data_IF_893976608636
#
_entry.id   IF_893976608636
#
_cell.length_a   1.000
_cell.length_b   1.000
_cell.length_c   1.000
_cell.angle_alpha   90.00
_cell.angle_beta   90.00
_cell.angle_gamma   90.00
#
_symmetry.space_group_name_H-M   'P 1'
#
loop_
_entity.id
_entity.type
_entity.pdbx_description
1 polymer ?
#
# COMPACT_ATOMS: atom_id res chain seq x y z
N UNK A 1 18.00 2.31 -19.17
CA UNK A 1 18.52 1.65 -18.01
C UNK A 1 16.69 0.80 -17.54
N UNK A 2 17.22 -1.03 -17.66
CA UNK A 2 16.05 -1.43 -17.39
C UNK A 2 15.62 -1.92 -16.05
N UNK A 3 14.51 -1.16 -15.38
CA UNK A 3 14.49 -1.62 -14.36
C UNK A 3 13.98 -3.41 -13.86
N UNK A 4 15.09 -3.64 -13.42
CA UNK A 4 14.91 -4.93 -12.12
C UNK A 4 13.31 -4.68 -11.59
N UNK A 5 11.91 -5.73 -11.80
CA UNK A 5 11.20 -5.87 -10.66
C UNK A 5 11.80 -6.17 -9.31
N UNK A 6 11.51 -5.45 -8.48
CA UNK A 6 11.80 -6.13 -6.81
C UNK A 6 11.28 -6.85 -6.79
N UNK A 7 9.73 -7.11 -7.27
CA UNK A 7 9.13 -8.75 -6.68
C UNK A 7 9.22 -9.13 -8.45
N UNK A 8 9.23 -10.85 -7.94
CA UNK A 8 9.47 -11.73 -8.42
C UNK A 8 7.99 -11.46 -9.82
N UNK A 9 7.71 -12.14 -10.51
CA UNK A 9 6.43 -12.32 -11.57
C UNK A 9 5.80 -13.17 -10.62
N UNK A 10 4.29 -12.52 -11.04
CA UNK A 10 3.18 -12.40 -9.64
C UNK A 10 2.72 -14.32 -10.53
N UNK A 11 3.17 -15.19 -8.94
CA UNK A 11 2.87 -16.82 -8.58
C UNK A 11 1.41 -16.80 -9.25
N UNK A 12 1.44 -18.33 -10.50
CA UNK A 12 0.78 -18.63 -10.52
C UNK A 12 0.37 -20.32 -9.35
N UNK A 13 -0.91 -20.47 -9.02
CA UNK A 13 -0.96 -21.39 -8.02
C UNK A 13 -1.57 -22.50 -8.73
N UNK A 14 -1.77 -23.54 -9.20
CA UNK A 14 -2.37 -24.73 -9.74
C UNK A 14 -4.19 -24.46 -9.45
N UNK A 15 -4.74 -24.59 -10.58
CA UNK A 15 -6.28 -24.70 -10.35
C UNK A 15 -7.13 -25.30 -9.68
N UNK A 16 -7.97 -25.11 -8.26
CA UNK A 16 -8.44 -25.76 -7.44
C UNK A 16 -9.51 -26.28 -8.51
N UNK A 17 -9.80 -27.72 -8.31
CA UNK A 17 -10.81 -28.23 -8.99
C UNK A 17 -11.51 -28.03 -7.91
N UNK A 18 -13.23 -27.30 -8.34
CA UNK A 18 -14.62 -27.55 -7.78
C UNK A 18 -14.83 -28.94 -7.24
N UNK A 19 -14.85 -28.67 -6.47
CA UNK A 19 -15.83 -29.98 -5.72
C UNK A 19 -17.21 -29.41 -5.79
N UNK A 20 -18.31 -30.07 -6.45
CA UNK A 20 -19.48 -29.15 -6.89
C UNK A 20 -20.25 -29.69 -5.41
N UNK A 21 -20.47 -29.32 -4.53
CA UNK A 21 -21.80 -29.74 -3.46
C UNK A 21 -23.44 -29.23 -3.79
N UNK A 22 -24.14 -30.41 -4.49
CA UNK A 22 -25.36 -30.82 -4.44
C UNK A 22 -26.19 -30.45 -3.22
N UNK A 23 -27.03 -29.64 -3.04
CA UNK A 23 -27.96 -29.70 -2.21
C UNK A 23 -29.23 -28.63 -2.02
N UNK A 24 -30.03 -29.12 -2.80
CA UNK A 24 -31.76 -29.14 -2.40
C UNK A 24 -32.20 -27.65 -2.41
N UNK A 25 -33.47 -27.53 -3.19
CA UNK A 25 -34.21 -25.98 -2.96
C UNK A 25 -35.37 -26.85 -1.99
N UNK A 26 -35.34 -25.91 -1.13
CA UNK A 26 -37.15 -25.44 -0.38
C UNK A 26 -37.53 -24.17 -0.07
N UNK A 27 -38.68 -24.49 -0.74
CA UNK A 27 -39.23 -23.26 -1.08
C UNK A 27 -39.98 -22.63 0.07
N UNK A 28 -40.20 -21.10 -0.02
CA UNK A 28 -40.55 -20.21 1.24
C UNK A 28 -40.81 -18.97 0.81
N UNK A 29 -42.42 -18.91 -0.09
CA UNK A 29 -42.78 -17.47 0.24
C UNK A 29 -42.33 -15.89 0.31
N UNK A 30 -42.85 -15.62 -0.72
CA UNK A 30 -43.07 -13.91 -0.77
C UNK A 30 -44.00 -12.94 -0.19
N UNK A 31 -43.30 -11.72 0.68
CA UNK A 31 -44.30 -10.93 1.02
C UNK A 31 -43.80 -9.49 1.11
N UNK A 32 -44.50 -8.80 0.34
CA UNK A 32 -44.79 -7.38 -0.35
C UNK A 32 -43.83 -6.35 0.73
N UNK A 33 -43.51 -5.42 0.37
CA UNK A 33 -43.18 -3.67 1.13
C UNK A 33 -44.22 -2.72 1.31
N UNK A 34 -44.09 -1.81 2.26
CA UNK A 34 -43.27 -0.85 1.91
C UNK A 34 -42.29 0.23 3.34
N UNK A 35 -41.56 0.69 2.79
CA UNK A 35 -41.59 2.09 3.20
C UNK A 35 -39.75 2.53 3.02
N UNK A 36 -39.91 3.65 2.25
CA UNK A 36 -38.94 4.63 1.80
C UNK A 36 -39.25 6.15 2.41
N UNK A 37 -37.91 6.42 3.40
CA UNK A 37 -37.84 8.27 3.75
C UNK A 37 -36.35 8.19 4.81
N UNK A 38 -35.55 9.06 4.52
CA UNK A 38 -34.57 9.65 5.57
C UNK A 38 -34.12 8.84 6.10
N UNK A 39 -32.37 8.86 6.69
CA UNK A 39 -31.57 10.05 6.44
C UNK A 39 -30.47 9.78 5.77
N UNK A 40 -30.60 10.86 5.12
CA UNK A 40 -29.12 11.80 4.05
C UNK A 40 -28.14 12.19 4.78
N UNK A 41 -26.98 12.21 5.51
CA UNK A 41 -26.11 13.01 5.22
C UNK A 41 -24.89 12.15 6.62
N UNK A 42 -23.61 12.33 6.45
CA UNK A 42 -22.78 13.39 5.34
C UNK A 42 -21.22 12.38 5.25
N UNK A 43 -20.88 12.56 4.42
CA UNK A 43 -19.48 11.78 4.01
C UNK A 43 -18.65 12.51 2.79
N UNK A 44 -18.19 13.53 2.95
CA UNK A 44 -17.89 14.35 1.79
C UNK A 44 -17.17 14.38 0.49
N UNK A 45 -17.89 15.00 -0.13
CA UNK A 45 -17.15 15.19 -1.75
C UNK A 45 -16.36 16.31 -1.29
N UNK A 46 -15.12 15.27 -2.17
CA UNK A 46 -14.44 16.19 -3.07
C UNK A 46 -13.85 15.99 -4.14
N UNK A 47 -14.35 17.25 -5.28
CA UNK A 47 -14.88 17.29 -6.70
C UNK A 47 -13.65 16.50 -7.38
N UNK A 48 -13.77 15.93 -8.53
CA UNK A 48 -13.41 15.89 -9.73
C UNK A 48 -13.02 17.23 -10.22
N UNK A 49 -11.82 17.65 -10.51
CA UNK A 49 -12.02 18.93 -11.48
C UNK A 49 -11.16 18.06 -13.02
N UNK A 50 -11.50 17.85 -13.64
CA UNK A 50 -11.00 17.33 -15.05
C UNK A 50 -10.48 18.92 -15.67
N UNK A 51 -9.35 18.22 -16.34
CA UNK A 51 -7.90 19.26 -16.36
C UNK A 51 -8.20 19.27 -18.09
N UNK A 52 -8.60 20.50 -18.73
CA UNK A 52 -8.82 21.07 -19.79
C UNK A 52 -7.24 20.75 -20.97
N UNK A 53 -6.94 20.08 -21.83
CA UNK A 53 -6.04 20.48 -22.95
C UNK A 53 -5.40 21.79 -23.68
N UNK A 54 -4.22 21.76 -22.92
CA UNK A 54 -3.55 23.13 -23.78
C UNK A 54 -3.21 22.79 -24.98
N UNK A 55 -3.57 23.33 -26.20
CA UNK A 55 -3.28 23.31 -27.45
C UNK A 55 -2.04 23.77 -28.03
N UNK A 56 -2.03 23.81 -29.29
CA UNK A 56 -0.12 24.15 -29.83
C UNK A 56 -0.34 25.55 -30.00
N UNK A 57 0.31 26.26 -30.06
CA UNK A 57 0.93 27.48 -31.03
C UNK A 57 2.13 27.55 -31.21
N UNK A 58 2.62 27.61 -32.52
CA UNK A 58 4.20 27.93 -32.87
C UNK A 58 4.90 29.16 -33.24
N UNK A 59 6.02 29.21 -33.20
CA UNK A 59 6.34 30.23 -33.78
C UNK A 59 7.00 31.84 -32.73
N UNK A 60 8.86 31.70 -33.02
CA UNK A 60 9.42 32.81 -33.91
C UNK A 60 10.66 33.75 -33.04
N UNK A 61 11.81 33.46 -33.18
CA UNK A 61 13.48 34.05 -33.06
C UNK A 61 13.44 35.05 -31.49
N UNK A 62 14.77 34.92 -31.43
CA UNK A 62 16.29 35.40 -32.20
C UNK A 62 17.17 34.63 -31.70
N UNK A 63 18.00 34.58 -32.26
CA UNK A 63 19.71 34.26 -31.91
C UNK A 63 20.15 35.59 -31.21
N UNK A 64 20.55 35.05 -30.23
CA UNK A 64 22.33 35.54 -29.83
C UNK A 64 23.04 34.75 -28.65
N UNK A 65 23.81 34.57 -28.74
CA UNK A 65 25.14 33.93 -27.87
C UNK A 65 26.31 33.09 -28.69
N UNK A 66 27.57 33.83 -28.28
CA UNK A 66 28.77 33.78 -28.98
C UNK A 66 29.69 33.19 -28.68
N UNK A 67 30.53 32.83 -29.30
CA UNK A 67 31.54 31.65 -29.48
C UNK A 67 31.66 31.00 -28.08
N UNK A 68 31.16 29.50 -27.86
CA UNK A 68 31.99 29.23 -26.76
C UNK A 68 33.25 28.42 -26.53
N UNK A 69 34.23 29.32 -25.99
CA UNK A 69 35.53 28.35 -26.24
C UNK A 69 36.28 26.74 -26.67
N UNK A 70 36.98 26.89 -26.81
CA UNK A 70 37.93 25.51 -27.04
C UNK A 70 38.46 24.74 -26.29
N UNK A 71 38.09 23.59 -25.84
CA UNK A 71 38.38 22.91 -24.48
C UNK A 71 40.36 22.69 -24.96
N UNK A 72 40.65 22.86 -23.84
CA UNK A 72 42.72 22.89 -23.73
C UNK A 72 42.95 21.17 -23.33
N UNK A 73 43.73 20.62 -23.67
CA UNK A 73 43.53 19.46 -23.56
C UNK A 73 45.20 19.17 -22.13
N UNK A 74 44.76 18.28 -21.19
CA UNK A 74 45.98 17.63 -20.49
C UNK A 74 45.77 17.98 -18.47
N UNK A 75 44.95 16.95 -18.22
CA UNK A 75 45.66 16.61 -16.77
C UNK A 75 45.15 14.99 -16.77
N UNK A 76 46.18 14.27 -16.99
CA UNK A 76 45.75 12.96 -16.78
C UNK A 76 46.58 12.85 -15.60
N UNK A 77 45.95 12.02 -14.48
CA UNK A 77 47.10 11.32 -13.25
C UNK A 77 45.63 11.22 -12.56
N UNK A 78 44.90 10.10 -11.98
CA UNK A 78 44.20 9.41 -10.95
C UNK A 78 43.01 10.36 -9.85
N UNK A 79 42.55 9.87 -10.87
CA UNK A 79 40.99 9.75 -10.16
C UNK A 79 40.92 9.51 -8.12
N UNK A 80 41.18 10.35 -7.17
CA UNK A 80 40.74 10.20 -6.39
C UNK A 80 39.68 10.35 -5.79
N UNK A 81 38.28 9.29 -6.00
CA UNK A 81 37.00 9.37 -5.42
C UNK A 81 37.02 10.61 -4.03
N UNK A 82 36.91 11.56 -4.42
CA UNK A 82 36.59 12.44 -2.67
C UNK A 82 35.45 11.69 -2.10
N UNK A 83 35.28 10.83 -1.22
CA UNK A 83 33.89 9.93 -0.58
C UNK A 83 33.55 11.77 -0.46
N UNK A 84 32.79 11.68 -0.42
CA UNK A 84 31.64 12.90 -0.58
C UNK A 84 31.99 13.00 1.28
N UNK A 85 31.55 14.63 1.65
CA UNK A 85 31.80 15.16 3.57
C UNK A 85 30.18 15.15 3.04
N UNK A 86 29.35 14.82 2.73
CA UNK A 86 27.78 15.32 3.11
C UNK A 86 27.52 13.86 3.91
N UNK A 87 26.59 14.61 5.21
CA UNK A 87 26.15 13.33 6.14
C UNK A 87 25.71 12.46 5.68
N UNK A 88 25.23 12.25 4.62
CA UNK A 88 24.09 11.23 4.08
C UNK A 88 25.20 10.39 3.08
N UNK A 89 25.02 9.10 3.47
CA UNK A 89 26.05 7.89 2.97
C UNK A 89 24.74 7.52 1.98
N UNK A 90 24.62 7.80 0.39
CA UNK A 90 23.70 7.66 -0.39
C UNK A 90 23.23 5.77 -0.66
N UNK A 91 24.32 4.98 0.33
CA UNK A 91 24.17 3.71 0.54
C UNK A 91 23.59 2.75 1.72
N UNK A 92 23.53 3.96 2.62
CA UNK A 92 23.02 3.26 3.68
C UNK A 92 21.83 2.79 3.22
N UNK A 93 21.64 1.17 3.85
CA UNK A 93 20.56 0.68 3.60
C UNK A 93 19.32 0.97 4.02
N UNK A 94 18.27 0.92 3.73
CA UNK A 94 17.14 1.58 4.00
C UNK A 94 16.31 0.83 4.69
N UNK A 95 16.98 -0.27 5.50
CA UNK A 95 16.44 -1.71 6.01
C UNK A 95 15.63 -1.01 7.70
N UNK A 96 14.86 -0.39 7.56
CA UNK A 96 14.59 0.48 8.59
C UNK A 96 12.83 0.19 8.73
N UNK A 97 12.56 -0.53 7.93
CA UNK A 97 10.54 -0.74 7.90
C UNK A 97 10.07 -1.74 7.99
N UNK A 98 9.48 -2.42 8.77
CA UNK A 98 8.38 -3.31 8.62
C UNK A 98 7.00 -3.10 7.42
N UNK A 99 7.09 -4.13 6.54
CA UNK A 99 6.53 -3.98 5.48
C UNK A 99 5.50 -4.33 6.02
N UNK A 100 3.78 -4.12 6.15
CA UNK A 100 2.87 -4.24 6.25
C UNK A 100 1.63 -4.36 5.40
N UNK A 101 0.52 -5.27 6.01
CA UNK A 101 -1.25 -5.34 4.95
C UNK A 101 -1.86 -5.48 5.59
N UNK A 102 -2.70 -3.92 5.54
CA UNK A 102 -4.16 -4.16 6.16
C UNK A 102 -5.22 -4.52 5.19
N UNK A 103 -5.08 -5.86 5.52
CA UNK A 103 -5.88 -6.98 4.76
C UNK A 103 -7.78 -6.41 5.23
N UNK A 104 -8.63 -5.74 4.62
CA UNK A 104 -10.36 -6.00 4.66
C UNK A 104 -10.36 -7.51 3.77
N UNK A 105 -11.37 -8.30 4.56
CA UNK A 105 -11.90 -9.15 3.79
C UNK A 105 -13.39 -9.65 4.55
N UNK A 106 -14.32 -10.34 3.37
CA UNK A 106 -15.33 -11.17 3.95
C UNK A 106 -15.51 -12.58 3.88
N UNK A 107 -16.26 -13.38 4.34
CA UNK A 107 -16.77 -14.78 3.97
C UNK A 107 -16.27 -15.42 3.38
N UNK A 108 -16.70 -14.50 1.46
CA UNK A 108 -16.45 -15.02 0.63
C UNK A 108 -14.84 -15.19 -0.08
N UNK A 109 -13.88 -14.40 0.84
CA UNK A 109 -12.23 -15.18 0.40
C UNK A 109 -11.99 -16.16 0.77
N UNK A 110 -11.05 -16.40 -0.03
CA UNK A 110 -10.45 -18.07 0.05
C UNK A 110 -8.99 -17.46 1.09
N UNK A 111 -9.31 -17.53 2.08
CA UNK A 111 -8.22 -17.25 3.17
C UNK A 111 -6.85 -17.77 3.09
N UNK A 112 -6.72 -19.07 3.06
CA UNK A 112 -5.88 -19.67 2.75
C UNK A 112 -4.91 -19.02 1.43
N UNK A 113 -5.70 -19.00 0.34
CA UNK A 113 -4.76 -18.65 -0.98
C UNK A 113 -4.92 -17.60 -0.86
N UNK A 114 -5.22 -16.55 0.04
CA UNK A 114 -4.53 -15.32 -0.14
C UNK A 114 -3.28 -14.88 0.73
N UNK A 115 -3.42 -15.60 1.88
CA UNK A 115 -1.81 -15.94 2.80
C UNK A 115 -0.95 -16.29 1.84
N UNK A 116 -1.35 -17.46 1.31
CA UNK A 116 0.04 -18.33 0.23
C UNK A 116 -0.24 -17.28 -0.38
N UNK A 117 -0.88 -16.61 -1.34
CA UNK A 117 -0.24 -15.40 -2.19
C UNK A 117 0.23 -14.77 -1.79
N UNK A 118 0.19 -13.90 -0.83
CA UNK A 118 1.28 -12.83 0.30
C UNK A 118 2.64 -13.31 0.53
N UNK A 119 2.42 -14.55 1.01
CA UNK A 119 3.66 -15.02 0.99
C UNK A 119 4.86 -15.47 0.43
N UNK A 120 3.87 -15.81 -1.20
CA UNK A 120 4.98 -16.03 -2.41
C UNK A 120 5.52 -14.62 -2.43
N UNK A 121 4.67 -13.57 -2.72
CA UNK A 121 5.07 -12.49 -3.23
C UNK A 121 6.09 -11.73 -2.25
N UNK A 122 5.63 -11.24 -1.27
CA UNK A 122 6.08 -10.40 0.08
C UNK A 122 7.55 -11.10 0.84
N UNK A 123 7.10 -12.54 0.69
CA UNK A 123 7.73 -13.07 1.93
C UNK A 123 6.95 -13.59 3.06
N UNK A 124 7.16 -14.44 3.90
CA UNK A 124 6.86 -15.27 5.27
C UNK A 124 6.39 -14.00 6.09
N UNK A 125 4.81 -14.04 6.24
CA UNK A 125 4.02 -13.63 6.94
C UNK A 125 4.64 -14.18 8.97
N UNK A 126 5.25 -12.30 9.44
CA UNK A 126 5.90 -13.30 10.68
C UNK A 126 4.72 -12.85 11.84
N UNK A 127 3.73 -11.82 11.27
CA UNK A 127 2.56 -11.24 12.34
C UNK A 127 1.68 -11.75 12.19
N UNK A 128 0.16 -11.78 12.35
CA UNK A 128 -1.38 -11.64 11.98
C UNK A 128 -1.71 -11.40 13.41
N UNK A 129 -2.70 -9.68 13.18
CA UNK A 129 -3.28 -9.78 13.84
C UNK A 129 -4.64 -10.27 14.46
N UNK A 130 -5.23 -9.36 15.32
CA UNK A 130 -6.82 -9.92 15.59
C UNK A 130 -7.39 -9.37 14.58
N UNK A 131 -8.58 -10.12 14.36
CA UNK A 131 -9.98 -9.94 13.16
C UNK A 131 -10.77 -8.84 13.82
N UNK A 132 -10.40 -7.57 13.26
CA UNK A 132 -11.08 -6.53 13.52
C UNK A 132 -12.67 -6.04 12.87
N UNK A 133 -13.80 -6.07 13.29
CA UNK A 133 -15.11 -5.41 12.53
C UNK A 133 -14.31 -4.56 11.78
N UNK A 134 -14.73 -3.98 10.56
CA UNK A 134 -15.05 -3.15 9.69
C UNK A 134 -15.92 -2.51 9.59
N UNK A 135 -16.62 -1.80 10.70
CA UNK A 135 -18.39 -1.45 11.02
C UNK A 135 -18.05 0.55 10.48
N UNK A 136 -17.51 0.94 10.40
CA UNK A 136 -17.42 2.64 10.48
C UNK A 136 -17.33 3.21 9.15
N UNK A 137 -17.83 2.31 8.71
CA UNK A 137 -18.68 2.68 6.84
C UNK A 137 -19.15 1.44 6.18
N UNK A 138 -20.53 1.69 5.23
CA UNK A 138 -20.37 0.74 4.35
C UNK A 138 -19.88 0.88 2.73
N UNK A 139 -18.71 1.55 2.83
CA UNK A 139 -18.17 1.70 1.73
C UNK A 139 -17.87 0.31 0.25
N UNK A 140 -17.61 -0.44 0.77
CA UNK A 140 -16.75 -2.08 0.36
C UNK A 140 -18.37 -2.86 0.64
N UNK A 141 -19.49 -2.83 1.02
CA UNK A 141 -21.02 -3.95 1.27
C UNK A 141 -21.19 -3.69 -0.15
N UNK A 142 -21.50 -2.75 -1.46
CA UNK A 142 -22.28 -3.73 -2.36
C UNK A 142 -21.42 -4.41 -3.15
N UNK A 143 -19.98 -3.92 -3.08
CA UNK A 143 -18.70 -5.11 -3.86
C UNK A 143 -18.32 -6.28 -3.21
N UNK A 144 -18.14 -6.44 -1.99
CA UNK A 144 -17.36 -7.58 -1.05
C UNK A 144 -18.70 -8.38 -0.11
N UNK A 145 -19.90 -7.75 0.21
CA UNK A 145 -20.73 -7.84 1.29
C UNK A 145 -20.74 -7.27 2.39
N UNK A 146 -21.43 -8.10 3.14
CA UNK A 146 -21.55 -7.40 4.99
C UNK A 146 -20.64 -8.53 5.88
N UNK A 147 -20.42 -7.92 6.80
CA UNK A 147 -19.57 -8.43 7.97
C UNK A 147 -17.73 -8.19 7.72
N UNK A 148 -17.36 -7.57 6.82
CA UNK A 148 -16.10 -7.25 6.40
C UNK A 148 -15.45 -6.88 7.56
N UNK A 149 -14.45 -7.56 7.91
CA UNK A 149 -13.19 -7.92 8.84
C UNK A 149 -12.00 -7.32 8.18
N UNK A 150 -11.19 -6.71 9.43
CA UNK A 150 -9.94 -5.93 8.78
C UNK A 150 -8.97 -6.88 9.52
N UNK A 151 -7.40 -7.10 9.17
CA UNK A 151 -6.31 -7.84 9.71
C UNK A 151 -5.07 -7.21 9.37
N UNK A 152 -4.62 -7.19 10.77
CA UNK A 152 -2.92 -5.95 9.63
C UNK A 152 -1.76 -7.69 10.28
N UNK A 153 -1.09 -7.54 9.21
CA UNK A 153 -0.43 -8.49 8.87
C UNK A 153 1.29 -7.61 8.74
N UNK A 154 1.91 -8.38 8.87
CA UNK A 154 3.61 -7.53 8.81
C UNK A 154 4.51 -9.17 8.50
N UNK A 155 5.55 -8.59 7.09
CA UNK A 155 6.36 -9.56 6.93
C UNK A 155 7.62 -10.02 7.54
N UNK A 156 8.18 -10.60 7.37
CA UNK A 156 9.52 -10.87 8.14
C UNK A 156 10.56 -10.58 6.98
N UNK A 157 10.90 -10.21 6.27
CA UNK A 157 11.69 -9.70 5.17
C UNK A 157 11.67 -8.21 5.73
N UNK A 158 13.29 -7.65 5.03
CA UNK A 158 13.31 -6.14 5.05
C UNK A 158 12.73 -5.74 3.86
N UNK A 159 11.98 -4.67 4.01
CA UNK A 159 11.23 -3.99 3.03
C UNK A 159 12.29 -2.42 2.84
N UNK A 160 12.61 -2.40 1.14
CA UNK A 160 12.44 -1.20 0.95
C UNK A 160 11.69 -0.53 0.73
N UNK A 161 11.63 0.82 1.47
CA UNK A 161 10.75 1.59 1.04
C UNK A 161 10.23 2.01 -0.05
N UNK A 162 11.08 2.59 -1.03
CA UNK A 162 10.59 2.80 -2.69
C UNK A 162 10.30 1.77 -3.18
N UNK A 163 10.28 0.54 -2.62
CA UNK A 163 9.14 -0.46 -3.44
C UNK A 163 7.68 -0.08 -2.94
N UNK A 164 7.06 0.58 -2.08
CA UNK A 164 6.03 0.90 -2.21
C UNK A 164 4.75 1.05 -2.86
N UNK A 165 5.14 1.81 -3.84
CA UNK A 165 4.26 2.45 -5.70
C UNK A 165 4.38 0.36 -5.94
N UNK A 166 5.81 -0.12 -6.18
CA UNK A 166 5.06 -1.82 -7.52
C UNK A 166 4.74 -2.55 -6.31
N UNK A 167 4.83 -2.48 -4.84
CA UNK A 167 4.31 -3.12 -3.76
C UNK A 167 2.41 -3.37 -4.19
N UNK A 168 2.29 -2.09 -3.72
CA UNK A 168 0.68 -0.99 -3.61
C UNK A 168 -0.37 -1.86 -5.53
N UNK A 169 1.07 -1.76 -6.36
CA UNK A 169 0.44 -2.61 -7.81
C UNK A 169 0.47 -3.99 -7.76
N UNK A 170 0.79 -4.82 -7.42
CA UNK A 170 0.96 -6.26 -6.96
C UNK A 170 -0.11 -6.10 -6.17
N UNK A 171 -0.37 -5.94 -4.97
CA UNK A 171 -1.65 -5.97 -4.47
C UNK A 171 -2.94 -5.95 -4.74
N UNK A 172 -3.19 -5.15 -5.78
CA UNK A 172 -3.75 -5.01 -7.13
C UNK A 172 -3.85 -5.92 -7.72
N UNK A 173 -3.33 -6.64 -8.48
CA UNK A 173 -3.59 -8.12 -9.14
C UNK A 173 -3.73 -9.00 -8.13
N UNK A 174 -3.37 -9.53 -7.25
CA UNK A 174 -3.60 -10.17 -6.23
C UNK A 174 -5.15 -10.03 -5.90
N UNK A 175 -5.67 -8.71 -5.47
CA UNK A 175 -7.10 -8.39 -5.58
C UNK A 175 -8.01 -9.07 -6.68
N UNK A 176 -7.73 -8.93 -7.75
CA UNK A 176 -8.14 -9.41 -8.81
C UNK A 176 -7.72 -10.90 -9.51
N UNK A 177 -6.86 -11.34 -8.95
CA UNK A 177 -6.75 -13.14 -8.79
C UNK A 177 -7.30 -13.61 -7.33
N UNK A 178 -8.54 -13.34 -6.86
CA UNK A 178 -9.02 -13.45 -5.54
C UNK A 178 -10.62 -13.11 -6.04
N UNK A 179 -10.61 -12.29 -6.70
CA UNK A 179 -12.07 -11.77 -7.08
C UNK A 179 -13.32 -13.18 -7.50
N UNK A 180 -14.34 -13.20 -7.05
CA UNK A 180 -15.28 -14.08 -7.33
C UNK A 180 -16.37 -13.49 -8.32
N UNK A 181 -16.62 -13.59 -9.55
CA UNK A 181 -17.72 -13.24 -10.31
C UNK A 181 -16.77 -11.79 -11.17
N UNK A 182 -15.85 -11.20 -10.94
CA UNK A 182 -15.23 -10.09 -11.32
C UNK A 182 -15.56 -8.62 -10.51
N UNK A 183 -16.25 -9.57 -8.91
CA UNK A 183 -16.00 -8.85 -7.96
C UNK A 183 -15.09 -8.90 -6.66
N UNK A 184 -14.76 -7.93 -6.09
CA UNK A 184 -13.69 -8.36 -5.00
C UNK A 184 -13.94 -8.70 -4.26
N UNK A 185 -13.32 -9.66 -3.64
CA UNK A 185 -13.52 -10.50 -1.84
C UNK A 185 -12.65 -9.80 -1.16
N UNK A 186 -11.37 -8.87 -1.09
CA UNK A 186 -10.66 -8.51 -0.72
C UNK A 186 -9.91 -7.28 -0.70
N UNK A 187 -9.56 -6.32 0.23
CA UNK A 187 -8.70 -5.46 -0.79
C UNK A 187 -7.52 -5.15 0.60
N UNK A 188 -6.35 -5.20 -0.09
CA UNK A 188 -4.64 -4.78 0.40
C UNK A 188 -4.42 -3.95 0.42
N UNK A 189 -4.60 -3.24 1.57
CA UNK A 189 -3.63 -1.71 1.69
C UNK A 189 -2.26 -2.23 2.15
N UNK A 190 -1.39 -2.14 1.66
CA UNK A 190 0.38 -2.31 1.55
C UNK A 190 0.53 -1.23 2.10
N UNK A 191 1.61 -1.25 2.87
CA UNK A 191 2.29 -0.17 3.84
C UNK A 191 3.24 -0.31 4.37
N UNK A 192 4.21 0.53 4.98
CA UNK A 192 5.05 0.04 5.80
C UNK A 192 4.79 0.32 7.52
N UNK A 193 5.77 0.38 8.23
CA UNK A 193 5.60 0.70 9.82
C UNK A 193 7.61 1.22 9.54
N UNK A 194 7.53 2.29 10.05
CA UNK A 194 9.27 2.61 10.40
C UNK A 194 8.63 3.12 12.17
N UNK A 195 10.45 3.27 12.53
CA UNK A 195 10.64 4.16 14.24
C UNK A 195 9.59 4.85 14.57
N UNK A 196 8.94 5.52 13.50
CA UNK A 196 8.40 7.13 13.55
C UNK A 196 6.85 7.45 13.12
N UNK A 197 6.52 6.06 12.22
CA UNK A 197 5.23 6.73 11.50
C UNK A 197 4.85 5.26 10.82
N UNK A 198 3.57 5.51 10.28
CA UNK A 198 2.85 4.62 9.59
C UNK A 198 2.57 4.75 8.54
N UNK A 199 2.60 4.30 7.43
CA UNK A 199 2.21 4.71 5.57
C UNK A 199 1.88 3.91 4.99
N UNK A 200 0.60 3.92 4.48
CA UNK A 200 -0.60 3.24 3.45
C UNK A 200 -0.15 3.49 2.04
N UNK A 201 0.03 2.52 1.03
CA UNK A 201 -0.35 2.97 -0.10
C UNK A 201 -1.55 3.30 -0.72
N UNK A 202 -1.56 4.33 -1.53
CA UNK A 202 -2.92 4.59 -2.24
C UNK A 202 -2.90 5.00 -3.81
N UNK A 203 -3.91 4.38 -4.62
CA UNK A 203 -4.37 4.74 -5.81
C UNK A 203 -5.19 6.05 -6.27
N UNK A 204 -5.38 6.89 -4.51
CA UNK A 204 -6.38 8.22 -4.87
C UNK A 204 -5.18 8.82 -4.12
N UNK A 205 -5.30 10.38 -5.23
CA UNK A 205 -4.57 11.37 -4.94
C UNK A 205 -5.31 12.43 -3.72
N UNK A 206 -4.37 12.71 -2.58
CA UNK A 206 -5.34 13.58 -2.03
C UNK A 206 -4.56 14.61 -1.31
N UNK A 207 -4.38 15.43 -0.53
CA UNK A 207 -3.75 16.90 -0.20
C UNK A 207 -2.53 16.51 0.96
N UNK A 208 -3.18 15.62 1.50
CA UNK A 208 -1.67 15.08 2.50
C UNK A 208 -1.12 14.07 1.98
N UNK A 209 -1.33 13.41 0.86
CA UNK A 209 -0.51 12.46 -0.20
C UNK A 209 0.74 13.16 -0.61
N UNK A 210 1.68 12.01 -0.57
CA UNK A 210 3.15 12.14 -1.35
C UNK A 210 2.81 11.59 -2.39
N UNK A 211 2.79 11.77 -3.60
CA UNK A 211 3.45 10.36 -5.06
C UNK A 211 4.37 9.91 -4.96
N UNK A 212 4.51 8.95 -5.04
CA UNK A 212 5.85 7.51 -5.05
C UNK A 212 6.31 7.40 -6.46
N UNK A 213 5.79 7.90 -7.57
CA UNK A 213 5.41 7.24 -8.48
C UNK A 213 4.29 6.25 -9.11
N UNK A 214 4.34 5.62 -10.47
CA UNK A 214 3.46 4.90 -10.86
C UNK A 214 1.75 5.09 -10.29
N UNK A 215 1.86 6.24 -9.99
CA UNK A 215 0.53 6.72 -9.93
C UNK A 215 0.26 6.04 -7.98
N UNK A 216 0.80 6.25 -7.76
CA UNK A 216 0.78 5.68 -6.58
C UNK A 216 1.04 6.77 -5.39
N UNK A 217 0.09 6.62 -4.58
CA UNK A 217 0.66 7.89 -3.30
C UNK A 217 0.87 7.14 -2.07
N UNK A 218 2.21 7.76 -1.11
CA UNK A 218 2.18 7.13 -0.08
C UNK A 218 1.36 8.14 0.93
N UNK A 219 0.37 7.26 1.80
CA UNK A 219 -0.68 8.35 2.88
C UNK A 219 0.15 7.94 4.47
N UNK A 220 0.86 9.13 4.99
CA UNK A 220 1.10 8.88 6.40
C UNK A 220 -0.38 9.05 7.13
N UNK A 221 -0.22 7.60 7.97
CA UNK A 221 -1.69 7.55 8.78
C UNK A 221 -1.42 7.69 9.99
N UNK A 222 -0.98 7.47 11.05
CA UNK A 222 -0.16 7.61 12.19
C UNK A 222 1.52 8.15 12.20
N UNK A 223 1.72 8.80 13.47
CA UNK A 223 2.66 9.05 13.92
C UNK A 223 3.42 8.24 15.64
N UNK A 224 4.53 7.77 15.70
CA UNK A 224 4.57 7.12 16.84
C UNK A 224 5.15 8.34 17.75
N UNK A 225 4.58 8.94 18.48
CA UNK A 225 4.33 9.79 19.53
C UNK A 225 4.30 9.40 21.27
N UNK A 226 5.34 9.47 22.34
CA UNK A 226 4.77 9.75 23.84
C UNK A 226 4.03 8.13 24.29
N UNK A 227 4.83 7.12 23.44
CA UNK A 227 4.28 5.63 23.60
C UNK A 227 3.56 5.41 22.87
N UNK A 228 2.90 5.60 21.98
CA UNK A 228 1.75 5.36 21.11
C UNK A 228 1.65 6.05 19.78
N UNK A 229 0.65 5.12 18.93
CA UNK A 229 0.79 5.57 17.62
C UNK A 229 -0.54 6.67 17.14
N UNK A 230 -0.14 8.06 17.36
CA UNK A 230 -0.82 9.17 17.24
C UNK A 230 -1.66 9.12 16.00
N UNK A 231 -2.71 9.30 15.36
CA UNK A 231 -3.56 8.90 14.12
C UNK A 231 -3.56 10.65 13.86
N UNK A 232 -3.43 10.64 12.64
CA UNK A 232 -3.87 12.23 11.81
C UNK A 232 -5.11 12.72 11.78
N UNK A 233 -5.57 13.96 11.67
CA UNK A 233 -6.95 14.48 11.16
C UNK A 233 -7.29 13.51 10.05
N UNK A 234 -6.72 13.13 9.62
CA UNK A 234 -7.21 12.34 8.04
C UNK A 234 -7.27 10.78 7.97
N UNK A 235 -6.60 10.48 8.90
CA UNK A 235 -6.75 8.58 9.22
C UNK A 235 -7.95 8.52 9.30
N UNK A 236 -8.04 7.27 8.75
CA UNK A 236 -9.22 6.43 8.38
C UNK A 236 -10.06 6.07 10.05
N UNK A 237 -11.07 6.02 10.31
CA UNK A 237 -12.14 6.18 11.40
C UNK A 237 -11.43 4.52 11.90
N UNK A 238 -11.55 3.80 11.32
CA UNK A 238 -11.28 2.46 12.20
C UNK A 238 -10.14 2.50 12.64
N UNK A 239 -8.80 3.11 12.23
CA UNK A 239 -7.21 3.61 12.62
C UNK A 239 -7.53 4.25 14.08
N UNK A 240 -8.32 5.29 13.69
CA UNK A 240 -8.36 6.43 14.90
C UNK A 240 -9.12 6.04 15.92
N UNK A 241 -9.69 4.83 15.72
CA UNK A 241 -10.53 4.30 17.28
C UNK A 241 -9.45 3.42 17.99
N UNK A 242 -8.29 2.67 17.57
CA UNK A 242 -6.92 2.41 18.39
C UNK A 242 -7.11 0.91 18.54
N UNK A 243 -8.00 0.57 17.61
CA UNK A 243 -8.22 -1.03 17.44
C UNK A 243 -6.95 -1.92 17.04
N UNK A 244 -6.63 -1.12 16.27
CA UNK A 244 -4.93 -1.63 15.90
C UNK A 244 -3.75 -1.48 16.97
N UNK A 245 -4.00 -0.50 17.87
CA UNK A 245 -2.94 0.15 18.23
C UNK A 245 -1.73 -1.13 19.19
N UNK A 246 -2.57 -1.87 19.73
CA UNK A 246 -1.54 -3.60 19.71
C UNK A 246 -0.76 -4.06 18.82
N UNK A 247 -1.60 -4.30 17.70
CA UNK A 247 -0.61 -4.65 16.95
C UNK A 247 0.26 -3.73 16.16
N UNK A 248 0.29 -2.42 15.84
CA UNK A 248 1.16 -1.46 15.50
C UNK A 248 2.44 -1.55 16.15
N UNK A 249 1.89 -1.57 18.05
CA UNK A 249 3.26 -1.58 18.85
C UNK A 249 3.93 -2.88 19.01
N UNK A 250 3.64 -3.82 18.46
CA UNK A 250 3.77 -5.06 18.66
C UNK A 250 4.70 -5.12 17.24
N UNK A 251 4.21 -5.10 16.18
CA UNK A 251 4.89 -4.70 14.61
C UNK A 251 6.24 -3.91 14.99
N UNK A 252 6.02 -2.86 15.49
CA UNK A 252 7.20 -1.62 15.69
C UNK A 252 8.02 -2.75 17.10
N UNK A 253 7.79 -3.11 17.46
CA UNK A 253 8.38 -3.45 19.10
C UNK A 253 9.54 -4.51 17.98
N UNK A 254 9.47 -5.59 17.33
CA UNK A 254 9.40 -6.74 16.72
C UNK A 254 10.23 -6.06 15.59
N UNK A 255 10.54 -4.75 14.76
CA UNK A 255 11.24 -3.88 13.93
C UNK A 255 12.49 -3.94 14.60
N UNK A 256 12.12 -3.02 15.60
CA UNK A 256 12.87 -2.45 16.47
C UNK A 256 14.27 -3.83 16.76
N UNK A 257 13.84 -4.94 17.54
CA UNK A 257 14.51 -5.97 17.59
C UNK A 257 15.28 -6.51 16.48
N UNK A 258 14.80 -6.86 15.48
CA UNK A 258 15.65 -7.08 13.88
C UNK A 258 16.48 -5.88 13.83
N UNK A 259 16.48 -4.54 13.75
CA UNK A 259 17.72 -3.60 13.66
C UNK A 259 18.49 -3.87 14.36
N UNK A 260 18.36 -3.80 16.09
CA UNK A 260 19.52 -4.14 16.58
C UNK A 260 19.84 -5.08 16.73
N UNK A 261 19.54 -6.35 15.71
CA UNK A 261 20.33 -7.90 15.44
C UNK A 261 21.49 -7.45 14.21
N UNK A 262 20.86 -6.94 13.73
CA UNK A 262 21.32 -6.91 12.28
C UNK A 262 22.77 -5.56 12.63
N UNK A 263 22.30 -4.94 13.35
CA UNK A 263 23.70 -3.85 13.72
C UNK A 263 24.59 -4.58 14.69
N UNK A 264 24.71 -5.23 15.19
CA UNK A 264 25.35 -6.54 16.51
C UNK A 264 26.49 -7.47 15.18
N UNK A 265 25.40 -7.81 13.87
CA UNK A 265 26.48 -8.58 13.15
C UNK A 265 27.37 -8.15 11.90
N UNK A 266 26.85 -6.55 11.53
CA UNK A 266 27.79 -5.98 10.78
C UNK A 266 28.96 -5.15 11.63
#
# INVERSE_FOLDING_TARGET
MVRRSVFGPVPQLPGRRRRVASRHAGQGRRRSDPDRRSLRRDAGDIAERRATPIGRGVRGMSDDAGPMDEPQPGNDGSGHLQRSNLPFDHDSPVAKVAAICAVLAGEQVDRDRMLTLLEMTFGPIGFVGAEHPFDATDYYRDEMGEGLVRTLLAFEVPFPSEALAPAKLVCGDLERMLAIEGRRTANLDFGYLDPHKVVLASLKEAGQKIHVGMGVWADPIARWRDGAYRPFEWTFPDFRSGRYDAELIEIRRRLRERTRAARREG
#
